data_IF_203841350059
#
_entry.id   IF_203841350059
#
_cell.length_a   1.000
_cell.length_b   1.000
_cell.length_c   1.000
_cell.angle_alpha   90.00
_cell.angle_beta   90.00
_cell.angle_gamma   90.00
#
_symmetry.space_group_name_H-M   'P 1'
#
loop_
_entity.id
_entity.type
_entity.pdbx_description
1 polymer ?
#
# COMPACT_ATOMS: atom_id res chain seq x y z
N UNK A 1 14.02 -4.46 -11.98
CA UNK A 1 14.03 -3.17 -11.22
C UNK A 1 14.64 -3.50 -10.56
N UNK A 2 15.75 -2.49 -9.26
CA UNK A 2 15.86 -2.69 -8.59
C UNK A 2 15.54 -2.60 -7.28
N UNK A 3 14.60 -3.44 -6.35
CA UNK A 3 14.17 -3.89 -5.20
C UNK A 3 14.53 -2.33 -4.44
N UNK A 4 15.78 -2.15 -4.28
CA UNK A 4 16.30 -1.12 -3.07
C UNK A 4 15.24 0.42 -4.11
N UNK A 5 16.05 0.44 -5.34
CA UNK A 5 15.37 1.71 -5.88
C UNK A 5 13.66 1.82 -5.60
N UNK A 6 13.00 1.01 -5.76
CA UNK A 6 11.57 1.28 -5.71
C UNK A 6 11.73 1.35 -3.80
N UNK A 7 12.15 0.83 -4.01
CA UNK A 7 12.28 1.05 -1.96
C UNK A 7 12.44 2.61 -1.54
N UNK A 8 13.48 3.18 -2.06
CA UNK A 8 13.62 4.46 -2.09
C UNK A 8 12.54 5.57 -2.25
N UNK A 9 11.89 4.87 -3.38
CA UNK A 9 10.92 5.55 -4.22
C UNK A 9 9.31 5.61 -3.47
N UNK A 10 9.67 4.81 -2.59
CA UNK A 10 8.17 4.24 -2.04
C UNK A 10 8.15 5.84 -0.50
N UNK A 11 9.46 5.55 -0.14
CA UNK A 11 9.65 6.24 1.12
C UNK A 11 10.04 7.91 0.93
N UNK A 12 9.97 8.17 -0.49
CA UNK A 12 10.48 9.30 -0.91
C UNK A 12 8.85 9.65 -1.32
N UNK A 13 8.31 8.86 -1.96
CA UNK A 13 6.55 9.64 -2.30
C UNK A 13 6.32 9.73 -1.18
N UNK A 14 6.35 9.22 -0.26
CA UNK A 14 5.62 9.37 1.21
C UNK A 14 5.91 10.25 2.02
N UNK A 15 7.53 10.47 1.97
CA UNK A 15 7.25 11.64 2.79
C UNK A 15 7.23 13.36 2.12
N UNK A 16 7.62 12.94 0.71
CA UNK A 16 6.89 14.52 0.26
C UNK A 16 5.50 14.71 0.32
N UNK A 17 4.86 13.59 -0.09
CA UNK A 17 3.14 13.64 0.63
C UNK A 17 2.96 14.41 1.82
N UNK A 18 4.01 13.69 2.68
CA UNK A 18 3.86 14.34 4.48
C UNK A 18 3.95 15.04 4.48
N UNK A 19 5.14 15.99 3.80
CA UNK A 19 5.21 17.52 3.55
C UNK A 19 4.64 18.40 3.23
N UNK A 20 3.79 18.04 2.14
CA UNK A 20 3.66 18.76 1.05
C UNK A 20 1.91 19.32 1.91
N UNK A 21 2.13 20.55 2.43
CA UNK A 21 0.98 21.14 3.19
C UNK A 21 -0.01 21.60 2.35
N UNK A 22 -0.19 22.14 1.16
CA UNK A 22 -1.14 22.64 0.10
C UNK A 22 -1.91 21.28 0.26
N UNK A 23 -1.64 19.98 0.23
CA UNK A 23 -2.86 19.10 -0.32
C UNK A 23 -3.54 18.72 0.67
N UNK A 24 -4.75 18.71 1.03
CA UNK A 24 -5.72 18.38 2.64
C UNK A 24 -5.52 17.14 2.76
N UNK A 25 -5.84 16.55 4.11
CA UNK A 25 -4.99 15.54 4.69
C UNK A 25 -5.84 14.37 4.30
N UNK A 26 -7.16 14.15 3.91
CA UNK A 26 -8.02 13.46 3.16
C UNK A 26 -7.49 12.66 1.83
N UNK A 27 -6.97 13.79 1.04
CA UNK A 27 -6.92 13.49 -0.39
C UNK A 27 -5.30 12.88 -0.62
N UNK A 28 -4.36 13.16 0.52
CA UNK A 28 -3.17 12.96 0.63
C UNK A 28 -2.95 11.37 1.28
N UNK A 29 -4.08 11.24 2.37
CA UNK A 29 -3.82 9.89 2.64
C UNK A 29 -4.79 8.81 1.33
N UNK A 30 -5.43 9.03 0.67
CA UNK A 30 -5.82 7.78 -0.16
C UNK A 30 -4.97 8.03 -1.24
N UNK A 31 -4.49 8.95 -1.81
CA UNK A 31 -3.26 9.01 -2.75
C UNK A 31 -2.22 8.51 -2.02
N UNK A 32 -1.30 8.45 -1.27
CA UNK A 32 -0.64 7.87 -0.58
C UNK A 32 -0.71 6.10 -0.28
N UNK A 33 -1.76 5.69 -0.23
CA UNK A 33 -2.54 4.25 -0.38
C UNK A 33 -3.00 4.13 -1.67
N UNK A 34 -3.03 4.80 -2.52
CA UNK A 34 -3.40 4.31 -3.96
C UNK A 34 -1.40 4.13 -4.47
N UNK A 35 -0.79 5.09 -4.53
CA UNK A 35 0.23 4.89 -4.64
C UNK A 35 1.27 3.76 -4.46
N UNK A 36 1.35 3.49 -2.61
CA UNK A 36 1.35 2.39 -1.97
C UNK A 36 1.44 0.96 -2.54
N UNK A 37 0.03 0.53 -2.84
CA UNK A 37 -0.79 -0.44 -3.63
C UNK A 37 0.10 -0.86 -4.81
N UNK A 38 -0.21 0.33 -5.72
CA UNK A 38 0.76 0.70 -6.93
C UNK A 38 2.08 -0.32 -7.09
N UNK A 39 2.46 0.59 -6.36
CA UNK A 39 4.25 0.23 -6.23
C UNK A 39 4.14 -1.59 -5.57
N UNK A 40 3.56 -1.51 -4.27
CA UNK A 40 3.20 -3.20 -4.43
C UNK A 40 3.06 -4.07 -5.24
N UNK A 41 1.95 -3.77 -6.10
CA UNK A 41 1.58 -4.36 -7.38
C UNK A 41 3.14 -5.01 -8.69
N UNK A 42 3.66 -3.95 -9.01
CA UNK A 42 4.10 -3.56 -9.70
C UNK A 42 5.49 -4.55 -9.14
N UNK A 43 5.84 -4.46 -7.73
CA UNK A 43 6.30 -5.76 -7.27
C UNK A 43 6.31 -6.60 -7.47
N UNK A 44 5.46 -7.17 -7.06
CA UNK A 44 4.22 -8.38 -6.99
C UNK A 44 4.64 -9.08 -8.70
N UNK A 45 4.41 -7.88 -9.95
CA UNK A 45 4.67 -8.78 -10.71
C UNK A 45 5.97 -8.56 -10.97
N UNK A 46 7.47 -7.63 -10.68
CA UNK A 46 8.63 -8.35 -10.67
C UNK A 46 9.22 -9.23 -10.46
N UNK A 47 8.74 -9.46 -9.44
CA UNK A 47 8.64 -11.29 -8.57
C UNK A 47 8.39 -12.17 -9.27
N UNK A 48 6.57 -12.27 -9.70
CA UNK A 48 6.41 -13.18 -9.61
C UNK A 48 6.40 -13.43 -11.46
N UNK A 49 6.46 -12.35 -12.45
CA UNK A 49 6.40 -12.49 -13.46
C UNK A 49 8.72 -12.94 -14.21
N UNK A 50 8.97 -13.01 -13.10
CA UNK A 50 10.41 -13.48 -13.33
C UNK A 50 10.38 -15.27 -12.89
N UNK A 51 9.47 -15.53 -12.16
CA UNK A 51 9.31 -16.98 -12.05
C UNK A 51 8.24 -17.42 -13.12
N UNK A 52 7.66 -16.64 -14.14
CA UNK A 52 7.20 -17.44 -15.55
C UNK A 52 8.38 -17.66 -16.22
N UNK A 53 9.56 -17.07 -16.62
CA UNK A 53 10.21 -17.68 -17.47
C UNK A 53 10.82 -18.87 -17.92
N UNK A 54 10.19 -19.92 -18.29
CA UNK A 54 11.03 -21.29 -18.58
C UNK A 54 12.28 -21.12 -18.76
N UNK A 55 13.63 -21.60 -18.13
CA UNK A 55 14.67 -22.10 -18.29
C UNK A 55 15.94 -21.61 -18.05
N UNK A 56 16.37 -22.36 -17.22
CA UNK A 56 18.33 -22.23 -17.38
C UNK A 56 19.09 -21.21 -16.17
N UNK A 57 19.87 -22.33 -15.80
CA UNK A 57 20.79 -21.99 -14.55
C UNK A 57 20.50 -21.73 -12.83
N UNK A 58 20.37 -22.40 -11.83
CA UNK A 58 20.81 -22.15 -10.81
C UNK A 58 21.69 -21.44 -10.16
N UNK A 59 21.56 -21.28 -8.68
CA UNK A 59 22.37 -20.50 -7.65
C UNK A 59 21.84 -19.39 -6.93
N UNK A 60 22.19 -18.59 -8.35
CA UNK A 60 22.52 -16.67 -7.81
C UNK A 60 21.18 -16.56 -7.20
N UNK A 61 20.27 -16.71 -8.10
CA UNK A 61 18.75 -15.83 -8.09
C UNK A 61 17.88 -16.35 -6.68
N UNK A 62 18.11 -17.27 -5.98
CA UNK A 62 17.64 -17.80 -5.32
C UNK A 62 18.16 -16.66 -3.82
N UNK A 63 18.90 -15.89 -3.47
CA UNK A 63 19.00 -14.83 -2.84
C UNK A 63 17.99 -13.39 -3.35
N UNK A 64 17.91 -13.14 -4.35
CA UNK A 64 17.16 -12.39 -4.73
C UNK A 64 15.68 -11.87 -4.56
N UNK A 65 15.02 -12.65 -4.63
CA UNK A 65 14.23 -13.36 -4.32
C UNK A 65 13.45 -13.11 -2.57
N UNK A 66 14.52 -13.38 -1.86
CA UNK A 66 14.47 -13.77 -0.17
C UNK A 66 14.60 -11.92 -0.10
N UNK A 67 15.57 -11.50 -0.21
CA UNK A 67 15.46 -10.11 -0.17
C UNK A 67 14.48 -9.06 -0.47
N UNK A 68 13.97 -9.28 -1.73
CA UNK A 68 13.10 -8.54 -1.90
C UNK A 68 11.66 -8.57 -1.11
N UNK A 69 11.50 -10.00 -0.79
CA UNK A 69 10.18 -10.11 0.52
C UNK A 69 10.59 -9.89 1.78
N UNK A 70 11.62 -9.75 2.30
CA UNK A 70 12.54 -8.95 3.14
C UNK A 70 12.22 -7.37 3.39
N UNK A 71 12.04 -7.00 2.12
CA UNK A 71 12.12 -5.57 2.22
C UNK A 71 10.16 -5.25 2.13
N UNK A 72 9.57 -5.56 1.86
CA UNK A 72 8.25 -5.23 2.06
C UNK A 72 7.49 -5.68 3.76
N UNK A 73 7.89 -6.77 4.22
CA UNK A 73 8.42 -6.53 5.71
C UNK A 73 8.82 -5.58 5.95
N UNK A 74 9.94 -5.23 5.95
CA UNK A 74 10.11 -4.02 6.49
C UNK A 74 9.74 -2.65 6.30
N UNK A 75 9.20 -2.38 4.82
CA UNK A 75 8.48 -1.29 4.56
C UNK A 75 7.12 -1.11 5.37
N UNK A 76 6.26 -2.61 5.82
CA UNK A 76 4.84 -2.87 6.65
C UNK A 76 5.53 -2.15 7.91
N UNK A 77 6.37 -2.95 8.29
CA UNK A 77 7.01 -2.48 9.70
C UNK A 77 7.60 -1.34 10.17
N UNK A 78 8.11 -0.49 9.14
CA UNK A 78 8.12 0.72 9.28
C UNK A 78 7.26 1.95 9.28
N UNK A 79 6.39 1.40 7.98
CA UNK A 79 5.15 1.92 8.36
C UNK A 79 4.22 2.56 9.21
N UNK A 80 4.29 0.89 9.72
CA UNK A 80 3.13 0.50 11.02
C UNK A 80 4.42 1.80 12.26
N UNK A 81 5.33 1.40 12.57
CA UNK A 81 6.30 2.10 13.80
C UNK A 81 6.25 2.94 13.42
N UNK A 82 5.94 4.12 12.30
CA UNK A 82 6.06 5.26 12.33
C UNK A 82 4.79 5.50 12.70
N UNK A 83 3.70 5.18 12.53
CA UNK A 83 2.43 5.42 13.21
C UNK A 83 2.38 5.34 14.68
N UNK A 84 3.53 4.98 15.67
CA UNK A 84 3.15 4.67 16.83
C UNK A 84 4.50 5.90 17.61
N UNK A 85 5.33 6.13 16.69
CA UNK A 85 6.01 7.05 16.82
C UNK A 85 5.85 8.80 16.25
N UNK A 86 5.99 8.98 15.29
CA UNK A 86 5.68 10.61 14.91
C UNK A 86 4.93 9.63 13.84
N UNK A 87 3.42 9.78 13.77
CA UNK A 87 1.92 9.73 12.98
C UNK A 87 2.21 11.20 11.45
N UNK A 88 1.94 10.62 10.77
CA UNK A 88 1.68 10.76 9.44
C UNK A 88 1.32 12.02 9.33
N UNK A 89 1.22 12.75 8.91
CA UNK A 89 0.43 14.37 8.78
C UNK A 89 -1.36 13.96 8.56
N UNK A 90 -1.15 13.17 7.60
CA UNK A 90 -2.00 12.81 7.19
C UNK A 90 -2.99 11.55 7.58
N UNK A 91 -2.04 10.94 9.03
CA UNK A 91 -2.31 10.00 9.78
C UNK A 91 -2.91 10.65 10.99
N UNK A 92 -3.84 9.97 11.76
CA UNK A 92 -4.17 9.82 13.15
C UNK A 92 -3.21 9.16 13.93
N UNK A 93 -2.52 8.95 15.41
CA UNK A 93 -2.22 8.08 16.24
C UNK A 93 -3.01 7.26 16.40
N UNK A 94 -2.20 5.94 16.11
CA UNK A 94 -2.58 4.51 16.20
C UNK A 94 -3.83 4.32 14.45
N UNK A 95 -3.18 4.66 13.75
CA UNK A 95 -4.50 4.78 12.94
C UNK A 95 -4.74 3.33 12.23
N UNK A 96 -6.03 2.92 12.45
CA UNK A 96 -6.32 1.91 12.78
C UNK A 96 -6.69 1.43 10.71
N UNK A 97 -6.78 2.24 9.96
CA UNK A 97 -6.46 1.96 8.55
C UNK A 97 -5.15 1.49 8.20
N UNK A 98 -4.01 2.47 8.70
CA UNK A 98 -3.06 1.96 8.37
C UNK A 98 -2.41 0.83 8.83
N UNK A 99 -2.81 0.38 9.99
CA UNK A 99 -2.76 -0.25 10.48
C UNK A 99 -2.64 -1.93 10.06
N UNK A 100 -4.24 -1.85 9.91
CA UNK A 100 -5.39 -2.61 9.26
C UNK A 100 -4.73 -3.49 8.12
N UNK A 101 -4.36 -1.80 6.25
CA UNK A 101 -3.83 -2.38 5.42
C UNK A 101 -2.16 -2.57 5.53
N UNK A 102 -1.28 -2.28 6.35
CA UNK A 102 0.02 -3.11 6.49
C UNK A 102 -0.28 -4.71 6.52
N UNK A 103 -0.92 -5.14 7.80
CA UNK A 103 -1.32 -6.39 8.18
C UNK A 103 -1.64 -7.07 7.31
N UNK A 104 -3.09 -6.71 6.40
CA UNK A 104 -3.39 -7.41 5.22
C UNK A 104 -2.52 -7.97 4.50
N UNK A 105 -1.55 -6.71 3.44
CA UNK A 105 -0.80 -6.83 2.72
C UNK A 105 -0.03 -7.75 3.10
N UNK A 106 0.88 -7.73 4.44
CA UNK A 106 1.91 -8.70 4.98
C UNK A 106 1.32 -10.44 4.81
N UNK A 107 0.15 -10.34 5.75
CA UNK A 107 -0.45 -11.92 5.76
C UNK A 107 -1.01 -12.39 4.30
N UNK A 108 -1.35 -11.59 3.20
CA UNK A 108 -1.11 -11.98 1.61
C UNK A 108 0.35 -12.23 1.10
N UNK A 109 1.42 -11.48 1.51
CA UNK A 109 2.89 -12.02 1.04
C UNK A 109 3.22 -13.26 1.87
N UNK A 110 2.71 -13.71 3.25
CA UNK A 110 3.09 -14.32 4.01
C UNK A 110 2.60 -16.17 3.04
N UNK A 111 1.30 -15.95 3.17
CA UNK A 111 0.71 -17.19 2.66
C UNK A 111 0.73 -17.36 0.93
N UNK A 112 1.57 -16.12 0.56
CA UNK A 112 2.29 -16.25 -0.99
C UNK A 112 0.91 -15.92 -2.20
N UNK A 113 -0.10 -15.49 -1.38
CA UNK A 113 -1.23 -15.42 -1.81
C UNK A 113 -1.26 -14.60 -3.52
N UNK A 114 -1.53 -14.58 -4.34
CA UNK A 114 -1.86 -13.21 -5.47
C UNK A 114 -2.12 -11.94 -4.88
N UNK A 115 -1.15 -10.93 -5.34
CA UNK A 115 -1.64 -9.23 -5.01
C UNK A 115 -2.51 -9.07 -5.33
N UNK A 116 -3.05 -9.18 -7.00
CA UNK A 116 -3.69 -8.68 -7.64
C UNK A 116 -4.99 -8.73 -6.69
N UNK A 117 -5.46 -9.58 -5.79
CA UNK A 117 -6.84 -9.76 -5.32
C UNK A 117 -6.87 -8.54 -4.42
N UNK A 118 -5.84 -8.17 -3.71
CA UNK A 118 -6.25 -6.83 -3.14
C UNK A 118 -6.07 -5.74 -3.68
N UNK A 119 -6.05 -5.43 -5.32
CA UNK A 119 -6.44 -4.44 -6.02
C UNK A 119 -7.81 -3.39 -5.93
N UNK A 120 -8.85 -4.23 -5.59
CA UNK A 120 -10.03 -3.59 -4.76
C UNK A 120 -10.15 -2.66 -3.77
N UNK A 121 -8.91 -3.01 -2.47
CA UNK A 121 -8.89 -2.63 -1.69
C UNK A 121 -7.91 -1.42 -2.18
N UNK A 122 -6.64 -1.52 -3.01
CA UNK A 122 -6.12 -0.42 -3.29
C UNK A 122 -6.62 1.04 -3.81
N UNK A 123 -7.30 0.28 -4.93
CA UNK A 123 -8.06 1.37 -5.75
C UNK A 123 -9.71 1.62 -5.61
N UNK A 124 -10.14 0.77 -5.54
CA UNK A 124 -11.92 1.31 -5.39
C UNK A 124 -12.18 1.60 -4.18
N UNK A 125 -11.49 0.68 -2.74
CA UNK A 125 -12.13 2.08 -1.79
C UNK A 125 -11.59 3.19 -1.80
N UNK A 126 -10.26 3.90 -1.99
CA UNK A 126 -9.51 5.12 -2.12
C UNK A 126 -10.05 6.11 -3.05
N UNK A 127 -10.66 5.43 -4.24
CA UNK A 127 -11.64 6.16 -5.13
C UNK A 127 -12.89 6.18 -5.21
N UNK A 128 -13.62 5.11 -4.54
CA UNK A 128 -15.29 5.08 -4.16
C UNK A 128 -15.12 6.04 -2.91
N UNK A 129 -14.37 6.39 -2.10
CA UNK A 129 -13.71 7.48 -0.84
C UNK A 129 -14.02 9.35 -1.69
N UNK A 130 -13.18 9.08 -2.55
CA UNK A 130 -12.50 10.43 -3.01
C UNK A 130 -14.34 10.76 -4.15
N UNK A 131 -14.78 10.01 -4.46
CA UNK A 131 -15.75 10.37 -5.80
C UNK A 131 -17.49 10.62 -4.48
N UNK A 132 -17.09 9.66 -4.37
CA UNK A 132 -18.40 9.37 -2.93
C UNK A 132 -18.11 11.32 -2.28
N UNK A 133 -16.58 11.89 -2.29
CA UNK A 133 -17.47 13.07 -1.42
C UNK A 133 -17.57 14.17 -2.40
N UNK A 134 -17.75 13.80 -3.59
CA UNK A 134 -18.51 14.55 -4.49
C UNK A 134 -19.73 14.78 -4.46
N UNK A 135 -20.64 13.80 -4.47
CA UNK A 135 -21.85 13.80 -4.28
C UNK A 135 -21.87 13.67 -2.70
N UNK A 136 -23.47 14.79 -2.87
CA UNK A 136 -24.22 15.38 -2.00
C UNK A 136 -24.43 13.80 -1.38
N UNK A 137 -24.71 13.97 -0.40
CA UNK A 137 -25.05 13.13 1.03
C UNK A 137 -26.73 12.54 0.83
N UNK A 138 -27.14 11.98 -0.20
CA UNK A 138 -28.12 11.18 -0.51
C UNK A 138 -28.53 10.44 0.47
N UNK A 139 -29.25 10.42 1.56
CA UNK A 139 -29.57 9.25 2.28
C UNK A 139 -30.50 8.44 1.72
N UNK A 140 -30.02 7.38 0.69
CA UNK A 140 -30.89 6.49 -0.12
C UNK A 140 -31.88 5.97 0.83
N UNK A 141 -31.85 5.83 2.93
CA UNK A 141 -32.72 5.35 2.89
C UNK A 141 -33.35 6.16 4.13
N UNK A 142 -34.66 6.65 3.62
CA UNK A 142 -35.77 6.97 4.86
C UNK A 142 -35.15 6.43 6.09
N UNK A 143 -35.24 7.38 7.38
CA UNK A 143 -34.99 7.10 8.67
C UNK A 143 -36.39 6.07 9.02
N UNK A 144 -36.20 4.92 9.63
CA UNK A 144 -36.82 3.81 9.37
C UNK A 144 -37.57 4.06 10.82
N UNK A 145 -37.47 4.75 11.54
CA UNK A 145 -38.20 4.63 13.02
C UNK A 145 -38.27 6.20 13.81
N UNK A 146 -39.59 6.21 13.99
CA UNK A 146 -39.51 8.26 14.73
C UNK A 146 -39.79 7.00 16.35
#
# INVERSE_FOLDING_TARGET
MNCTVLFFVVATIVTVLDRWEKIPKFYARKLAHMLCGLIILLFDISINGNRRAPHVNDGANTGKGTHCVLYIYLIAATSILRCFICPFRFGAYRDKGIIIYNIIVSLFFFLKLPLYVLTPIFFADPMAAIVGRQFPAYSIYKRKTR
#
